data_IF_407493948122
#
_entry.id   IF_407493948122
#
_cell.length_a   1.000
_cell.length_b   1.000
_cell.length_c   1.000
_cell.angle_alpha   90.00
_cell.angle_beta   90.00
_cell.angle_gamma   90.00
#
_symmetry.space_group_name_H-M   'P 1'
#
loop_
_entity.id
_entity.type
_entity.pdbx_description
1 polymer ?
#
# COMPACT_ATOMS: atom_id res chain seq x y z
N UNK A 1 -9.65 -59.77 10.95
CA UNK A 1 -9.13 -58.12 10.85
C UNK A 1 -10.33 -57.61 10.16
N UNK A 2 -10.74 -56.07 10.90
CA UNK A 2 -11.78 -55.94 10.43
C UNK A 2 -11.46 -54.49 9.27
N UNK A 3 -11.75 -54.38 8.04
CA UNK A 3 -11.51 -52.98 7.02
C UNK A 3 -12.47 -52.33 7.57
N UNK A 4 -11.73 -51.04 8.23
CA UNK A 4 -12.98 -49.49 8.03
C UNK A 4 -12.42 -48.89 7.20
N UNK A 5 -13.29 -48.67 6.22
CA UNK A 5 -13.10 -47.43 5.00
C UNK A 5 -13.30 -46.30 5.68
N UNK A 6 -12.57 -45.78 5.63
CA UNK A 6 -12.21 -43.72 6.37
C UNK A 6 -13.14 -42.97 4.98
N UNK A 7 -14.46 -43.05 4.99
CA UNK A 7 -15.17 -42.04 4.04
C UNK A 7 -14.02 -40.40 3.89
N UNK A 8 -13.35 -40.42 3.23
CA UNK A 8 -12.77 -38.98 3.00
C UNK A 8 -13.93 -38.44 2.87
N UNK A 9 -13.96 -37.13 3.56
CA UNK A 9 -14.91 -35.84 3.61
C UNK A 9 -14.93 -35.24 2.41
N UNK A 10 -15.51 -35.17 1.12
CA UNK A 10 -15.83 -34.59 -0.24
C UNK A 10 -15.33 -33.51 -0.22
N UNK A 11 -14.18 -33.27 -0.34
CA UNK A 11 -13.38 -31.49 -0.33
C UNK A 11 -14.17 -30.91 -1.47
N UNK A 12 -15.41 -30.66 -1.69
CA UNK A 12 -16.10 -29.57 -2.68
C UNK A 12 -15.67 -28.64 -3.06
N UNK A 13 -15.03 -27.87 -2.34
CA UNK A 13 -14.04 -26.63 -2.69
C UNK A 13 -13.01 -26.84 -3.58
N UNK A 14 -12.24 -28.35 -3.63
CA UNK A 14 -11.30 -28.38 -4.25
C UNK A 14 -11.83 -28.38 -6.06
N UNK A 15 -13.00 -29.54 -5.48
CA UNK A 15 -13.93 -29.95 -6.91
C UNK A 15 -13.94 -28.51 -7.85
N UNK A 16 -14.61 -27.84 -7.50
CA UNK A 16 -14.92 -26.25 -7.58
C UNK A 16 -13.87 -25.50 -7.99
N UNK A 17 -13.20 -25.55 -7.50
CA UNK A 17 -11.63 -25.11 -8.71
C UNK A 17 -11.19 -25.37 -9.16
N UNK A 18 -11.02 -26.75 -9.11
CA UNK A 18 -10.96 -28.01 -10.72
C UNK A 18 -11.79 -27.55 -11.54
N UNK A 19 -13.32 -27.45 -11.12
CA UNK A 19 -14.03 -26.97 -12.80
C UNK A 19 -13.70 -25.43 -13.10
N UNK A 20 -13.63 -24.79 -11.84
CA UNK A 20 -13.35 -23.37 -12.71
C UNK A 20 -12.16 -23.07 -13.27
N UNK A 21 -11.14 -24.09 -13.17
CA UNK A 21 -9.65 -24.02 -13.83
C UNK A 21 -10.23 -24.05 -15.21
N UNK A 22 -10.96 -25.33 -15.21
CA UNK A 22 -11.21 -26.36 -16.82
C UNK A 22 -12.30 -25.74 -17.37
N UNK A 23 -13.31 -24.86 -17.07
CA UNK A 23 -14.18 -24.05 -17.85
C UNK A 23 -13.11 -22.85 -17.99
N UNK A 24 -12.33 -22.14 -17.29
CA UNK A 24 -11.26 -21.27 -18.05
C UNK A 24 -10.66 -21.58 -18.94
N UNK A 25 -10.16 -22.88 -18.97
CA UNK A 25 -8.87 -23.48 -20.16
C UNK A 25 -9.98 -23.72 -21.14
N UNK A 26 -11.06 -24.47 -20.93
CA UNK A 26 -11.55 -24.81 -21.84
C UNK A 26 -12.61 -23.67 -22.55
N UNK A 27 -13.19 -22.59 -22.31
CA UNK A 27 -13.88 -21.43 -22.68
C UNK A 27 -12.14 -20.94 -23.26
N UNK A 28 -11.30 -20.64 -23.94
CA UNK A 28 -9.93 -19.96 -24.01
C UNK A 28 -9.46 -21.50 -25.39
N UNK A 29 -10.40 -22.67 -25.38
CA UNK A 29 -9.72 -23.42 -26.17
C UNK A 29 -10.83 -24.06 -27.25
N UNK A 30 -11.60 -23.71 -26.80
CA UNK A 30 -13.31 -23.73 -27.83
C UNK A 30 -13.79 -22.83 -28.94
N UNK A 31 -12.71 -22.13 -29.11
CA UNK A 31 -12.90 -20.78 -30.15
C UNK A 31 -12.61 -21.06 -31.25
N UNK A 32 -11.27 -21.71 -31.19
CA UNK A 32 -9.84 -22.06 -32.03
C UNK A 32 -10.01 -23.99 -32.79
N UNK A 33 -9.97 -23.39 -34.34
CA UNK A 33 -9.39 -25.03 -34.63
C UNK A 33 -8.21 -25.06 -33.68
N UNK A 34 -7.78 -26.30 -32.79
CA UNK A 34 -6.70 -26.79 -32.28
C UNK A 34 -5.83 -26.96 -33.69
N UNK A 35 -4.67 -25.97 -33.51
CA UNK A 35 -3.96 -25.66 -34.43
C UNK A 35 -2.64 -26.22 -34.16
N UNK A 36 -2.42 -27.27 -34.51
CA UNK A 36 -1.21 -28.35 -34.37
C UNK A 36 0.18 -27.29 -34.49
N UNK A 37 0.67 -27.57 -33.43
CA UNK A 37 2.12 -26.57 -33.84
C UNK A 37 3.11 -27.08 -34.16
N UNK A 38 3.94 -26.74 -35.22
CA UNK A 38 5.07 -27.48 -35.19
C UNK A 38 6.09 -27.53 -34.11
N UNK A 39 6.64 -28.91 -34.35
CA UNK A 39 7.80 -29.29 -32.83
C UNK A 39 7.98 -28.19 -32.31
N UNK A 40 8.71 -27.17 -33.53
CA UNK A 40 9.36 -26.48 -33.29
C UNK A 40 8.77 -25.11 -32.51
N UNK A 41 7.68 -25.03 -33.14
CA UNK A 41 6.57 -24.12 -32.40
C UNK A 41 6.13 -24.39 -31.04
N UNK A 42 6.10 -25.50 -30.94
CA UNK A 42 5.87 -26.19 -29.70
C UNK A 42 6.80 -26.30 -28.52
N UNK A 43 7.69 -26.27 -28.47
CA UNK A 43 9.07 -26.34 -27.94
C UNK A 43 9.19 -25.05 -27.42
N UNK A 44 9.37 -24.45 -28.49
CA UNK A 44 9.71 -22.38 -28.19
C UNK A 44 8.30 -22.10 -27.26
N UNK A 45 7.08 -22.14 -27.39
CA UNK A 45 5.88 -21.86 -26.21
C UNK A 45 6.06 -22.53 -25.27
N UNK A 46 6.66 -23.83 -25.40
CA UNK A 46 7.19 -24.62 -23.46
C UNK A 46 8.27 -23.96 -23.04
N UNK A 47 9.21 -23.13 -23.72
CA UNK A 47 10.26 -23.02 -23.19
C UNK A 47 10.06 -21.41 -22.57
N UNK A 48 9.11 -20.84 -23.52
CA UNK A 48 9.20 -19.35 -23.11
C UNK A 48 8.12 -19.24 -21.73
N UNK A 49 7.19 -20.60 -21.79
CA UNK A 49 6.12 -20.58 -20.66
C UNK A 49 6.55 -20.72 -19.63
N UNK A 50 7.78 -21.97 -19.94
CA UNK A 50 8.40 -21.99 -18.26
C UNK A 50 9.50 -21.05 -18.18
N UNK A 51 10.36 -20.15 -18.75
CA UNK A 51 10.86 -19.57 -18.53
C UNK A 51 10.17 -17.93 -17.90
N UNK A 52 8.83 -17.95 -17.95
CA UNK A 52 8.06 -16.97 -17.64
C UNK A 52 7.52 -17.80 -15.82
N UNK A 53 7.46 -18.67 -16.37
CA UNK A 53 7.08 -19.28 -14.54
C UNK A 53 8.34 -19.32 -13.41
N UNK A 54 9.13 -19.75 -14.11
CA UNK A 54 10.48 -19.81 -13.32
C UNK A 54 10.36 -17.89 -12.68
N UNK A 55 10.48 -17.19 -13.59
CA UNK A 55 10.20 -15.88 -13.28
C UNK A 55 9.59 -15.23 -12.23
N UNK A 56 8.61 -15.67 -12.43
CA UNK A 56 7.31 -15.61 -11.43
C UNK A 56 6.96 -16.11 -9.74
N UNK A 57 7.89 -17.24 -9.88
CA UNK A 57 8.25 -18.05 -8.98
C UNK A 57 9.27 -17.42 -8.38
N UNK A 58 10.42 -17.32 -8.61
CA UNK A 58 11.42 -16.91 -7.84
C UNK A 58 11.34 -15.28 -7.43
N UNK A 59 10.56 -14.31 -7.91
CA UNK A 59 9.82 -13.51 -7.32
C UNK A 59 8.84 -13.69 -6.47
N UNK A 60 7.87 -14.23 -6.59
CA UNK A 60 7.12 -14.79 -5.51
C UNK A 60 8.01 -15.41 -4.07
N UNK A 61 8.77 -16.21 -4.19
CA UNK A 61 9.80 -16.22 -3.44
C UNK A 61 10.72 -15.60 -1.88
N UNK A 62 11.23 -14.45 -3.59
CA UNK A 62 11.76 -13.31 -2.68
C UNK A 62 11.11 -12.61 -2.35
N UNK A 63 9.70 -12.33 -2.38
CA UNK A 63 8.73 -11.38 -1.59
C UNK A 63 8.39 -11.93 -0.65
N UNK A 64 8.07 -13.56 -0.69
CA UNK A 64 7.88 -14.01 0.45
C UNK A 64 8.83 -14.42 1.72
N UNK A 65 10.18 -14.45 1.42
CA UNK A 65 11.52 -14.49 2.46
C UNK A 65 11.70 -13.21 3.03
N UNK A 66 11.21 -11.51 2.62
CA UNK A 66 11.62 -10.20 2.84
C UNK A 66 10.53 -10.57 3.66
N UNK A 67 8.93 -10.75 3.75
CA UNK A 67 8.15 -10.45 4.23
C UNK A 67 8.26 -11.25 5.19
N UNK A 68 9.06 -12.46 5.86
CA UNK A 68 8.95 -13.27 6.71
C UNK A 68 9.70 -12.62 8.04
N UNK A 69 11.06 -11.94 7.18
CA UNK A 69 11.80 -10.81 7.96
C UNK A 69 10.85 -9.75 8.56
N UNK A 70 10.01 -8.79 7.68
CA UNK A 70 9.36 -7.64 8.17
C UNK A 70 8.29 -8.73 9.40
N UNK A 71 7.46 -9.74 8.87
CA UNK A 71 7.20 -10.32 9.86
C UNK A 71 7.68 -10.58 11.54
N UNK A 72 8.97 -10.93 11.16
CA UNK A 72 9.68 -11.24 12.55
C UNK A 72 10.00 -9.83 13.24
N UNK A 73 9.69 -8.37 12.37
CA UNK A 73 10.04 -7.18 13.47
C UNK A 73 8.52 -6.67 13.43
N UNK A 74 7.57 -6.98 13.07
CA UNK A 74 6.46 -7.08 13.17
C UNK A 74 5.93 -8.04 14.45
N UNK A 75 6.72 -8.49 15.04
CA UNK A 75 6.62 -9.60 16.65
C UNK A 75 7.03 -8.98 17.48
N UNK A 76 8.26 -8.46 17.16
CA UNK A 76 9.27 -7.60 18.03
C UNK A 76 8.42 -6.76 18.47
N UNK A 77 7.42 -5.74 17.62
CA UNK A 77 6.94 -4.54 17.90
C UNK A 77 5.91 -4.72 18.52
N UNK A 78 5.39 -5.50 18.35
CA UNK A 78 3.45 -6.50 18.89
C UNK A 78 4.24 -6.24 20.62
N UNK A 79 5.09 -7.67 20.76
CA UNK A 79 5.77 -7.51 22.34
C UNK A 79 6.10 -6.13 22.88
N UNK A 80 6.70 -5.18 21.94
CA UNK A 80 6.67 -3.86 22.71
C UNK A 80 5.24 -3.37 23.25
N UNK A 81 4.78 -3.37 21.78
CA UNK A 81 3.08 -2.88 22.25
C UNK A 81 2.68 -3.32 23.76
N UNK A 82 2.32 -4.59 23.16
CA UNK A 82 1.65 -5.28 24.57
C UNK A 82 2.05 -5.17 25.79
N UNK A 83 3.34 -4.87 26.02
CA UNK A 83 4.20 -4.77 27.39
C UNK A 83 3.33 -3.47 27.92
N UNK A 84 3.03 -3.93 29.12
CA UNK A 84 2.16 -2.37 29.92
C UNK A 84 3.18 -1.67 30.51
N UNK A 85 4.48 -1.82 31.01
CA UNK A 85 5.29 -0.58 31.38
C UNK A 85 5.83 -0.15 30.50
N UNK A 86 5.75 -0.55 29.39
CA UNK A 86 6.14 0.33 28.33
C UNK A 86 5.27 0.79 27.29
N UNK A 87 4.20 0.62 27.33
CA UNK A 87 3.22 1.62 27.34
C UNK A 87 2.73 2.84 28.16
N UNK A 88 3.13 2.60 29.97
CA UNK A 88 3.24 3.37 30.24
C UNK A 88 3.91 4.92 29.90
N UNK A 89 5.35 4.48 29.41
CA UNK A 89 6.20 5.28 29.25
C UNK A 89 6.46 6.09 28.05
N UNK A 90 5.65 5.33 27.19
CA UNK A 90 5.41 5.81 25.55
C UNK A 90 4.04 6.68 26.21
N UNK A 91 2.90 6.44 26.67
CA UNK A 91 2.30 7.83 27.46
C UNK A 91 2.72 8.79 28.07
N UNK A 92 3.87 8.96 28.32
CA UNK A 92 4.46 10.11 29.35
C UNK A 92 5.43 10.82 28.64
N UNK A 93 6.20 10.49 27.74
CA UNK A 93 7.18 10.35 27.26
C UNK A 93 7.30 10.59 26.00
N UNK A 94 7.50 12.14 25.33
CA UNK A 94 7.10 12.15 23.47
C UNK A 94 8.30 11.79 22.95
N UNK A 95 9.19 11.54 23.22
CA UNK A 95 10.55 11.47 22.20
C UNK A 95 10.34 9.75 22.67
N UNK A 96 10.06 8.97 23.52
CA UNK A 96 9.75 7.17 23.51
C UNK A 96 8.81 7.23 22.71
N UNK A 97 7.53 7.98 22.64
CA UNK A 97 6.69 7.52 21.36
C UNK A 97 6.76 7.84 20.35
N UNK A 98 7.81 9.16 19.95
CA UNK A 98 8.05 9.44 18.51
C UNK A 98 8.94 7.98 18.05
N UNK A 99 9.64 7.84 18.94
CA UNK A 99 10.88 6.55 18.69
C UNK A 99 9.62 5.37 18.02
N UNK A 100 8.92 5.12 19.23
CA UNK A 100 8.02 4.08 18.91
C UNK A 100 7.34 3.57 17.54
N UNK A 101 6.49 5.44 17.30
CA UNK A 101 5.81 5.20 15.89
C UNK A 101 7.17 5.24 14.70
N UNK A 102 8.21 5.71 15.20
CA UNK A 102 8.98 5.57 13.88
C UNK A 102 9.28 4.01 13.53
N UNK A 103 9.85 3.21 14.37
CA UNK A 103 10.02 1.64 14.38
C UNK A 103 8.24 1.66 13.25
N UNK A 104 7.74 1.40 13.71
CA UNK A 104 6.20 1.47 13.01
C UNK A 104 6.06 1.80 11.67
N UNK A 105 6.59 2.96 11.31
CA UNK A 105 6.58 3.76 10.00
C UNK A 105 7.75 3.23 8.92
N UNK A 106 8.88 2.74 9.55
CA UNK A 106 9.87 2.09 9.26
C UNK A 106 9.24 0.92 8.69
N UNK A 107 8.69 0.31 9.22
CA UNK A 107 8.17 -1.35 9.25
C UNK A 107 7.07 -1.46 7.87
N UNK A 108 6.06 -0.19 8.49
CA UNK A 108 5.19 0.14 7.10
C UNK A 108 5.63 0.20 6.02
N UNK A 109 7.03 1.73 5.30
CA UNK A 109 7.57 1.50 4.39
C UNK A 109 8.78 0.58 4.14
N UNK A 110 9.25 -0.40 4.79
CA UNK A 110 9.66 -1.17 4.46
C UNK A 110 8.74 -2.33 3.78
N UNK A 111 7.65 -2.87 4.08
CA UNK A 111 6.69 -3.57 4.02
C UNK A 111 6.21 -3.08 2.73
N UNK A 112 5.97 -2.07 2.27
CA UNK A 112 5.37 -1.36 1.22
C UNK A 112 6.45 -1.27 0.33
N UNK A 113 7.84 -1.15 0.24
CA UNK A 113 8.98 -1.64 -0.93
C UNK A 113 9.03 -3.31 -1.49
N UNK A 114 8.28 -3.76 -0.48
CA UNK A 114 8.11 -5.25 -1.08
C UNK A 114 7.05 -5.44 -2.31
N UNK A 115 7.99 -6.02 -3.85
CA UNK A 115 6.97 -6.21 -4.85
C UNK A 115 5.60 -7.29 -4.54
N UNK A 116 4.60 -6.80 -4.70
CA UNK A 116 3.49 -7.31 -4.78
C UNK A 116 2.96 -8.47 -5.85
N UNK A 117 3.47 -8.93 -6.47
CA UNK A 117 3.24 -9.66 -7.80
C UNK A 117 2.37 -10.74 -8.03
N UNK A 118 2.93 -11.61 -6.82
CA UNK A 118 1.80 -12.67 -6.36
C UNK A 118 0.73 -12.56 -5.39
N UNK A 119 -0.60 -13.11 -5.54
CA UNK A 119 -1.42 -12.97 -4.58
C UNK A 119 -1.56 -13.13 -3.09
N UNK A 120 -0.17 -13.98 -2.83
CA UNK A 120 -0.15 -14.70 -1.23
C UNK A 120 1.26 -13.82 -1.12
N UNK A 121 1.90 -13.01 -1.14
CA UNK A 121 2.85 -11.62 -1.29
C UNK A 121 1.55 -10.50 -1.30
N UNK A 122 0.72 -10.09 -1.65
CA UNK A 122 -0.01 -8.97 -1.66
C UNK A 122 -1.39 -9.50 -0.26
N UNK A 123 -1.75 -10.45 -0.10
CA UNK A 123 -2.29 -11.03 1.03
C UNK A 123 -1.30 -11.22 2.68
N UNK A 124 -0.42 -11.27 2.49
CA UNK A 124 0.41 -11.18 3.62
C UNK A 124 1.10 -9.81 4.06
N UNK A 125 1.58 -8.54 2.77
CA UNK A 125 1.55 -7.57 3.10
C UNK A 125 0.81 -6.97 3.87
N UNK A 126 -0.73 -6.73 3.34
CA UNK A 126 -1.88 -6.43 3.63
C UNK A 126 -2.06 -6.72 5.50
N UNK A 127 -1.74 -8.19 5.76
CA UNK A 127 -1.81 -8.97 6.90
C UNK A 127 -1.11 -7.50 7.90
N UNK A 128 0.31 -7.84 7.53
CA UNK A 128 1.03 -6.71 8.06
C UNK A 128 0.70 -5.08 8.44
N UNK A 129 0.50 -4.69 7.25
CA UNK A 129 -0.07 -3.35 7.22
C UNK A 129 -0.99 -2.76 7.86
N UNK A 130 -2.50 -4.02 7.49
CA UNK A 130 -3.67 -3.31 8.55
C UNK A 130 -2.99 -3.46 10.40
N UNK A 131 -2.37 -4.24 10.91
CA UNK A 131 -1.66 -4.61 11.97
C UNK A 131 -1.15 -3.16 12.50
N UNK A 132 0.08 -2.88 11.67
CA UNK A 132 0.87 -1.59 11.94
C UNK A 132 0.08 -0.73 12.12
N UNK A 133 -1.18 -0.37 10.98
CA UNK A 133 -1.83 1.17 11.14
C UNK A 133 -2.58 0.78 12.32
N UNK A 134 -3.53 -0.31 12.75
CA UNK A 134 -4.31 -0.39 13.97
C UNK A 134 -3.34 0.02 15.41
N UNK A 135 -2.03 -0.53 15.30
CA UNK A 135 -0.99 0.27 16.08
C UNK A 135 -0.59 1.49 16.32
N UNK A 136 -0.50 1.99 15.30
CA UNK A 136 -0.08 3.81 15.19
C UNK A 136 -1.49 4.16 15.23
N UNK A 137 -2.82 3.99 14.86
CA UNK A 137 -4.09 4.65 15.45
C UNK A 137 -3.82 5.03 17.04
N UNK A 138 -3.36 4.04 17.62
CA UNK A 138 -3.68 4.27 19.11
C UNK A 138 -2.27 4.80 19.59
N UNK A 139 -1.19 5.01 18.94
CA UNK A 139 0.25 5.77 19.57
C UNK A 139 0.03 6.88 19.07
N UNK A 140 0.09 7.30 17.91
CA UNK A 140 0.22 8.49 16.99
C UNK A 140 -1.68 8.54 16.20
N UNK A 141 -2.54 8.63 17.53
CA UNK A 141 -3.64 9.08 16.71
C UNK A 141 -3.67 10.81 15.78
N UNK A 142 -3.52 10.86 14.94
CA UNK A 142 -3.36 11.42 13.37
C UNK A 142 -5.44 11.52 13.29
N UNK A 143 -5.38 13.09 13.46
CA UNK A 143 -6.64 13.63 12.51
C UNK A 143 -7.26 12.46 11.67
N UNK A 144 -8.46 12.08 11.61
CA UNK A 144 -8.99 11.06 10.57
C UNK A 144 -8.87 11.52 9.42
N UNK A 145 -7.92 12.04 8.58
CA UNK A 145 -7.34 12.28 7.04
C UNK A 145 -6.99 11.35 6.58
N UNK A 146 -7.27 9.87 6.44
CA UNK A 146 -7.47 8.56 5.70
C UNK A 146 -5.64 8.06 5.79
N UNK A 147 -6.43 6.66 6.20
CA UNK A 147 -5.45 5.14 5.64
C UNK A 147 -4.09 5.99 4.78
N UNK A 148 -2.97 5.63 5.41
CA UNK A 148 -1.54 5.69 5.20
C UNK A 148 -1.27 4.75 4.24
N UNK A 149 -2.07 3.75 3.69
CA UNK A 149 -2.53 3.49 1.87
C UNK A 149 -2.66 4.40 1.02
N UNK A 150 -1.61 5.13 0.60
CA UNK A 150 -1.31 6.31 -0.83
C UNK A 150 -2.48 7.70 -0.66
N UNK A 151 -1.33 8.33 0.40
CA UNK A 151 -0.98 9.86 0.15
C UNK A 151 0.70 10.21 -0.33
N UNK A 152 0.77 10.15 -1.26
CA UNK A 152 2.45 10.48 -1.76
C UNK A 152 2.39 11.76 -0.43
N UNK A 153 3.31 11.62 0.15
CA UNK A 153 4.10 12.80 1.04
C UNK A 153 3.72 13.90 0.08
N UNK A 154 2.90 15.07 0.58
CA UNK A 154 3.28 16.00 0.89
C UNK A 154 3.90 16.41 1.53
N UNK A 155 4.98 17.00 1.71
CA UNK A 155 5.95 17.75 2.17
C UNK A 155 5.24 18.69 3.41
N UNK A 156 5.75 18.82 4.51
CA UNK A 156 4.83 19.64 5.71
C UNK A 156 5.27 21.08 5.20
N UNK A 157 4.34 21.27 4.08
CA UNK A 157 4.36 22.81 3.51
C UNK A 157 3.85 23.66 4.21
N UNK A 158 4.00 24.63 5.12
CA UNK A 158 3.42 25.51 5.27
C UNK A 158 2.62 26.67 5.01
N UNK A 159 1.53 25.91 4.41
CA UNK A 159 0.83 26.20 3.44
C UNK A 159 -0.30 27.58 3.75
N UNK A 160 -0.43 27.34 5.48
CA UNK A 160 -1.34 28.64 5.62
C UNK A 160 -0.89 30.12 6.17
N UNK A 161 1.14 30.15 6.22
CA UNK A 161 1.80 31.37 6.51
C UNK A 161 1.91 31.93 4.77
N UNK A 162 2.24 31.21 3.86
CA UNK A 162 2.25 31.44 2.45
C UNK A 162 1.06 32.26 1.96
N UNK A 163 -0.38 31.65 2.12
CA UNK A 163 -1.65 32.30 1.75
C UNK A 163 -2.24 33.72 2.83
N UNK A 164 -1.25 33.57 3.70
CA UNK A 164 -1.95 34.88 4.39
C UNK A 164 -0.67 35.85 3.77
N UNK A 165 0.37 35.70 3.85
CA UNK A 165 1.40 37.11 3.19
C UNK A 165 0.94 37.40 1.65
N UNK A 166 0.40 36.20 1.03
CA UNK A 166 -0.38 36.57 -0.23
C UNK A 166 -1.86 36.95 -0.43
N UNK A 167 -2.12 36.97 0.80
CA UNK A 167 -3.63 37.60 0.91
C UNK A 167 -3.31 39.15 1.33
N UNK A 168 -2.78 39.84 2.13
CA UNK A 168 -2.02 41.14 2.73
C UNK A 168 -1.51 41.70 1.65
N UNK A 169 -0.33 40.49 0.69
CA UNK A 169 0.54 41.35 -0.29
C UNK A 169 -0.96 41.70 -1.66
N UNK A 170 -1.49 40.97 -1.84
CA UNK A 170 -3.11 41.24 -2.89
C UNK A 170 -3.52 42.53 -2.10
N UNK A 171 -4.38 42.40 -0.87
CA UNK A 171 -4.78 43.69 -0.51
C UNK A 171 -4.03 44.89 -0.63
N UNK A 172 -2.76 44.80 0.14
CA UNK A 172 -1.72 46.45 -0.55
C UNK A 172 -1.80 46.65 -1.60
N UNK A 173 -1.69 45.91 -3.08
CA UNK A 173 -1.44 46.12 -4.28
C UNK A 173 -3.10 46.91 -4.74
N UNK A 174 -4.12 45.76 -4.21
CA UNK A 174 -5.49 46.66 -4.28
C UNK A 174 -5.35 48.16 -3.57
N UNK A 175 -5.26 48.09 -2.56
CA UNK A 175 -5.38 49.59 -1.98
C UNK A 175 -4.24 50.69 -2.85
N UNK A 176 -3.31 50.20 -3.44
CA UNK A 176 -2.61 51.08 -4.13
C UNK A 176 -2.84 51.30 -5.39
N UNK A 177 -4.09 50.23 -5.96
CA UNK A 177 -4.44 50.62 -7.45
C UNK A 177 -5.50 51.81 -7.48
N UNK A 178 -6.74 51.51 -6.06
CA UNK A 178 -7.23 52.37 -5.47
C UNK A 178 -7.06 53.63 -5.35
N UNK A 179 -5.83 53.82 -4.44
CA UNK A 179 -5.54 55.39 -4.62
C UNK A 179 -4.78 55.81 -5.56
N UNK A 180 -4.32 55.14 -6.55
CA UNK A 180 -3.77 55.92 -7.79
C UNK A 180 -4.78 56.55 -8.81
N UNK A 181 -6.22 55.75 -8.66
CA UNK A 181 -7.08 55.94 -9.27
C UNK A 181 -7.77 57.41 -9.01
N UNK A 182 -7.99 57.14 -7.64
CA UNK A 182 -8.61 58.30 -7.04
C UNK A 182 -7.30 59.95 -7.01
N UNK A 183 -6.35 59.71 -7.17
CA UNK A 183 -5.41 60.21 -7.48
C UNK A 183 -5.28 61.14 -8.65
N UNK A 184 -5.89 60.08 -9.74
CA UNK A 184 -5.61 60.15 -11.16
C UNK A 184 -6.52 61.22 -11.57
N UNK A 185 -7.83 61.00 -10.60
CA UNK A 185 -9.33 62.00 -10.72
C UNK A 185 -8.99 63.35 -10.20
N UNK A 186 -8.15 63.84 -9.81
CA UNK A 186 -8.23 65.34 -8.99
C UNK A 186 -7.19 66.08 -9.85
N UNK A 187 -6.84 65.53 -11.13
CA UNK A 187 -6.20 66.40 -12.24
C UNK A 187 -7.20 67.20 -13.64
N UNK A 188 -8.53 66.52 -13.62
CA UNK A 188 -8.85 66.64 -14.57
C UNK A 188 -10.28 67.90 -14.27
N UNK A 189 -10.10 68.35 -13.13
CA UNK A 189 -11.53 69.20 -12.82
C UNK A 189 -10.94 70.72 -12.19
N UNK A 190 -9.93 71.34 -13.17
CA UNK A 190 -9.63 73.10 -12.96
C UNK A 190 -9.49 73.51 -13.99
N UNK A 191 -10.32 74.00 -15.28
CA UNK A 191 -10.80 75.32 -15.98
C UNK A 191 -10.09 76.44 -15.31
#
# INVERSE_FOLDING_TARGET
>A
MRIVEIEEPSNNGAVVLRQAFAKRFGAVQNKGKRKDLSPQDAALLIQISFRAYLIRRSKALRGLRELAVAKSKLKEIRAQFNNFTYRRRIARDAEERQRFTEKIIVLLLTVDAIEGADLMVRSAKRSIVDELEAMLDVVDPQPAERSLSIKRRTFDMPDGVIRKEIEEGVAQVVQMIDEAENSGNTFEACL
#
